data_IF_261715860135
#
_entry.id   IF_261715860135
#
_cell.length_a   1.000
_cell.length_b   1.000
_cell.length_c   1.000
_cell.angle_alpha   90.00
_cell.angle_beta   90.00
_cell.angle_gamma   90.00
#
_symmetry.space_group_name_H-M   'P 1'
#
loop_
_entity.id
_entity.type
_entity.pdbx_description
1 polymer ?
#
# COMPACT_ATOMS: atom_id res chain seq x y z
N UNK A 1 -5.08 -25.96 11.94
CA UNK A 1 -4.09 -24.82 11.59
C UNK A 1 -3.31 -24.17 11.96
N UNK A 2 -1.78 -24.28 12.47
CA UNK A 2 -0.92 -23.47 12.97
C UNK A 2 -0.89 -22.02 13.10
N UNK A 3 -1.34 -21.36 14.40
CA UNK A 3 -1.38 -20.29 14.73
C UNK A 3 -1.12 -18.96 13.09
N UNK A 4 0.45 -18.96 12.69
CA UNK A 4 1.17 -18.52 11.74
C UNK A 4 0.53 -18.97 10.15
N UNK A 5 -0.28 -19.94 10.13
CA UNK A 5 -1.27 -20.13 9.01
C UNK A 5 -2.16 -19.33 8.73
N UNK A 6 -2.67 -19.15 10.33
CA UNK A 6 -3.98 -18.45 10.42
C UNK A 6 -3.66 -16.47 9.75
N UNK A 7 -2.52 -16.53 10.39
CA UNK A 7 -2.01 -15.08 10.19
C UNK A 7 -1.76 -14.54 8.75
N UNK A 8 -1.24 -15.50 8.16
CA UNK A 8 -0.11 -15.38 6.78
C UNK A 8 -2.06 -15.60 6.21
N UNK A 9 -2.72 -16.17 6.47
CA UNK A 9 -3.91 -16.49 5.43
C UNK A 9 -4.65 -14.98 6.35
N UNK A 10 -4.96 -14.27 7.09
CA UNK A 10 -5.24 -13.26 7.30
C UNK A 10 -4.74 -11.63 6.65
N UNK A 11 -3.59 -11.86 7.04
CA UNK A 11 -2.77 -10.98 6.03
C UNK A 11 -2.94 -10.77 4.78
N UNK A 12 -3.16 -12.11 4.13
CA UNK A 12 -3.56 -12.02 2.63
C UNK A 12 -4.97 -11.43 2.03
N UNK A 13 -5.84 -11.97 2.64
CA UNK A 13 -7.12 -11.33 2.62
C UNK A 13 -6.96 -9.62 2.73
N UNK A 14 -6.38 -9.79 3.98
CA UNK A 14 -6.34 -8.27 4.07
C UNK A 14 -5.35 -7.35 2.95
N UNK A 15 -4.61 -7.96 2.67
CA UNK A 15 -4.11 -7.22 1.12
C UNK A 15 -4.70 -7.35 0.39
N UNK A 16 -5.63 -8.10 -0.12
CA UNK A 16 -6.94 -8.73 -1.87
C UNK A 16 -7.62 -7.28 -1.41
N UNK A 17 -8.09 -7.08 0.18
CA UNK A 17 -9.00 -5.97 0.30
C UNK A 17 -8.44 -4.66 -0.37
N UNK A 18 -6.93 -4.52 0.34
CA UNK A 18 -5.77 -3.24 0.13
C UNK A 18 -6.01 -3.13 -1.40
N UNK A 19 -5.93 -4.22 -2.20
CA UNK A 19 -5.87 -4.02 -3.63
C UNK A 19 -7.03 -3.53 -4.61
N UNK A 20 -8.23 -3.96 -3.78
CA UNK A 20 -9.50 -3.13 -4.38
C UNK A 20 -9.76 -1.67 -3.78
N UNK A 21 -9.23 -1.86 -2.69
CA UNK A 21 -9.54 -0.57 -2.01
C UNK A 21 -8.59 0.63 -3.27
N UNK A 22 -7.11 0.23 -3.43
CA UNK A 22 -6.39 1.07 -4.01
C UNK A 22 -7.07 0.95 -5.86
N UNK A 23 -7.14 -0.06 -6.13
CA UNK A 23 -7.62 -0.02 -7.63
C UNK A 23 -9.19 0.48 -7.56
N UNK A 24 -9.83 0.93 -6.71
CA UNK A 24 -11.04 2.07 -6.53
C UNK A 24 -11.11 3.52 -6.02
N UNK A 25 -9.90 3.60 -5.71
CA UNK A 25 -9.54 5.11 -5.31
C UNK A 25 -8.27 5.38 -6.79
N UNK A 26 -7.99 4.34 -7.56
CA UNK A 26 -7.16 5.28 -8.62
C UNK A 26 -8.32 4.81 -9.99
N UNK A 27 -9.64 4.76 -9.91
CA UNK A 27 -10.54 4.24 -10.81
C UNK A 27 -11.41 5.91 -9.98
N UNK A 28 -11.61 5.85 -9.03
CA UNK A 28 -11.97 7.54 -8.57
C UNK A 28 -11.45 8.54 -9.14
N UNK A 29 -9.85 8.71 -8.55
CA UNK A 29 -9.12 9.46 -8.47
C UNK A 29 -8.09 10.06 -9.28
N UNK A 30 -8.43 8.64 -10.55
CA UNK A 30 -7.28 8.21 -11.74
C UNK A 30 -6.27 9.77 -11.72
N UNK A 31 -6.71 9.74 -13.70
CA UNK A 31 -6.14 10.73 -14.56
C UNK A 31 -6.51 12.01 -14.43
N UNK A 32 -5.40 12.90 -14.09
CA UNK A 32 -5.25 14.66 -13.60
C UNK A 32 -5.02 14.48 -11.96
N UNK A 33 -4.99 13.90 -11.02
CA UNK A 33 -4.83 14.39 -9.91
C UNK A 33 -3.95 14.89 -9.43
N UNK A 34 -3.76 15.51 -9.15
CA UNK A 34 -2.23 16.47 -8.73
C UNK A 34 -2.57 16.66 -6.83
N UNK A 35 -1.01 16.73 -5.95
CA UNK A 35 -1.06 16.99 -5.00
C UNK A 35 -0.64 18.60 -4.97
N UNK A 36 -1.22 19.05 -3.85
CA UNK A 36 -0.38 20.48 -3.86
C UNK A 36 0.40 20.77 -3.74
N UNK A 37 1.41 21.75 -4.13
CA UNK A 37 2.49 22.00 -4.14
C UNK A 37 3.42 21.24 -5.00
N UNK A 38 2.60 20.42 -6.12
CA UNK A 38 3.36 20.12 -7.30
C UNK A 38 3.10 21.18 -8.30
N UNK A 39 3.83 22.16 -8.88
CA UNK A 39 3.64 23.35 -9.67
C UNK A 39 2.75 22.59 -11.24
N UNK A 40 1.68 22.57 -11.44
CA UNK A 40 1.35 21.38 -12.32
C UNK A 40 1.44 22.53 -13.63
N UNK A 41 1.75 23.89 -13.69
CA UNK A 41 1.61 24.77 -14.69
C UNK A 41 3.09 25.17 -15.27
N UNK A 42 3.90 25.01 -15.05
CA UNK A 42 5.01 24.90 -15.46
C UNK A 42 5.68 24.03 -16.23
N UNK A 43 5.00 24.51 -17.46
CA UNK A 43 5.33 23.51 -19.19
C UNK A 43 6.37 22.93 -19.37
N UNK A 44 7.34 21.95 -18.94
CA UNK A 44 8.64 21.66 -19.34
C UNK A 44 9.07 20.59 -18.27
N UNK A 45 9.00 21.28 -16.97
CA UNK A 45 10.03 20.71 -15.83
C UNK A 45 9.33 19.67 -15.07
N UNK A 46 9.91 18.49 -14.79
CA UNK A 46 9.72 18.01 -13.89
C UNK A 46 8.49 16.38 -14.22
N UNK A 47 8.20 15.56 -13.76
CA UNK A 47 6.94 14.45 -13.42
C UNK A 47 6.17 15.29 -12.10
N UNK A 48 5.41 15.66 -12.47
CA UNK A 48 4.43 15.81 -11.15
C UNK A 48 4.34 14.80 -11.05
N UNK A 49 4.39 14.25 -9.46
CA UNK A 49 4.09 13.42 -8.40
C UNK A 49 2.25 13.34 -8.85
N UNK A 50 1.78 12.30 -9.45
CA UNK A 50 0.28 12.33 -9.58
C UNK A 50 -0.05 11.74 -8.51
N UNK A 51 -1.11 11.23 -7.98
CA UNK A 51 -1.93 10.33 -7.08
C UNK A 51 -1.98 8.92 -7.83
N UNK A 52 -1.96 9.29 -9.07
CA UNK A 52 -2.49 8.02 -9.85
C UNK A 52 -0.61 7.11 -9.67
N UNK A 53 0.32 7.63 -10.36
CA UNK A 53 1.84 7.62 -9.73
C UNK A 53 1.88 6.53 -8.57
N UNK A 54 1.73 6.94 -7.56
CA UNK A 54 1.56 6.79 -6.05
C UNK A 54 0.79 5.50 -6.28
N UNK A 55 -0.36 5.30 -6.32
CA UNK A 55 -1.47 4.68 -6.61
C UNK A 55 -1.02 3.49 -6.70
N UNK A 56 -0.83 3.27 -7.89
CA UNK A 56 0.38 2.55 -8.93
C UNK A 56 1.45 1.51 -7.88
N UNK A 57 2.06 2.06 -7.71
CA UNK A 57 3.58 1.74 -6.83
C UNK A 57 3.28 1.09 -5.84
N UNK A 58 2.16 1.44 -4.96
CA UNK A 58 1.24 0.78 -4.11
C UNK A 58 0.43 -0.28 -4.80
N UNK A 59 0.01 -0.60 -5.59
CA UNK A 59 -0.29 -1.52 -6.27
C UNK A 59 0.58 -2.57 -6.30
N UNK A 60 1.64 -2.19 -7.03
CA UNK A 60 2.27 -3.06 -7.67
C UNK A 60 3.11 -4.06 -6.29
N UNK A 61 3.32 -3.15 -5.20
CA UNK A 61 4.27 -3.39 -4.01
C UNK A 61 2.95 -4.75 -3.25
N UNK A 62 1.31 -4.02 -3.12
CA UNK A 62 0.61 -5.27 -2.78
C UNK A 62 0.13 -6.56 -3.56
N UNK A 63 0.56 -6.53 -4.76
CA UNK A 63 0.27 -7.56 -5.67
C UNK A 63 1.75 -8.89 -5.69
N UNK A 64 2.74 -7.99 -5.18
CA UNK A 64 3.57 -8.69 -5.14
C UNK A 64 3.25 -9.13 -3.65
N UNK A 65 3.38 -8.59 -2.22
CA UNK A 65 2.84 -9.02 -1.30
C UNK A 65 1.97 -10.24 -1.38
N UNK A 66 0.54 -10.33 -2.29
CA UNK A 66 -0.27 -10.93 -2.26
C UNK A 66 0.52 -12.55 -2.86
N UNK A 67 1.33 -12.91 -4.06
CA UNK A 67 2.20 -13.23 -4.67
C UNK A 67 2.94 -14.10 -3.66
N UNK A 68 3.77 -13.42 -2.46
CA UNK A 68 4.83 -14.18 -1.63
C UNK A 68 3.90 -14.96 -0.78
N UNK A 69 2.57 -14.09 -0.10
CA UNK A 69 2.09 -14.77 1.28
C UNK A 69 1.27 -16.14 0.32
N UNK A 70 0.99 -16.26 -0.85
CA UNK A 70 0.07 -17.06 -1.75
C UNK A 70 1.22 -18.21 -1.93
N UNK A 71 2.49 -18.27 -2.60
CA UNK A 71 3.27 -18.98 -2.62
C UNK A 71 3.57 -19.74 -0.98
N UNK A 72 3.65 -19.02 -0.15
CA UNK A 72 4.22 -19.02 1.29
C UNK A 72 3.12 -20.31 1.89
N UNK A 73 2.36 -19.97 1.54
CA UNK A 73 0.85 -20.96 1.90
C UNK A 73 0.66 -22.22 1.21
N UNK A 74 1.14 -21.70 0.23
CA UNK A 74 1.16 -23.34 -0.64
C UNK A 74 2.37 -23.96 -0.68
N UNK A 75 3.52 -23.24 -0.44
CA UNK A 75 4.78 -24.37 -0.57
C UNK A 75 5.14 -24.82 1.54
N UNK A 76 5.29 -26.12 1.01
CA UNK A 76 5.58 -27.18 2.04
C UNK A 76 6.03 -26.29 3.27
N UNK A 77 6.10 -26.81 4.32
CA UNK A 77 7.51 -26.24 5.63
C UNK A 77 8.89 -26.42 5.58
N UNK A 78 9.04 -27.67 4.51
CA UNK A 78 10.21 -27.93 4.34
C UNK A 78 11.19 -27.40 3.15
N UNK A 79 10.29 -27.02 2.05
CA UNK A 79 10.83 -26.86 0.37
C UNK A 79 11.56 -25.06 1.04
N UNK A 80 12.50 -24.34 1.04
CA UNK A 80 13.30 -23.54 0.76
C UNK A 80 12.98 -22.28 1.00
N UNK A 81 12.81 -21.32 0.82
CA UNK A 81 12.39 -19.94 1.75
C UNK A 81 10.96 -19.68 1.65
N UNK A 82 10.10 -19.85 0.61
CA UNK A 82 9.00 -19.87 1.23
C UNK A 82 8.15 -20.87 2.32
N UNK A 83 8.87 -21.96 2.45
CA UNK A 83 8.88 -22.79 3.60
C UNK A 83 9.24 -22.33 4.72
N UNK A 84 9.94 -20.54 5.23
CA UNK A 84 10.26 -20.57 6.14
C UNK A 84 9.18 -19.75 7.12
N UNK A 85 8.16 -19.63 7.34
CA UNK A 85 7.07 -18.81 8.07
C UNK A 85 8.06 -17.60 8.50
N UNK A 86 8.97 -18.05 9.77
CA UNK A 86 9.70 -17.27 10.17
C UNK A 86 10.26 -15.79 9.09
N UNK A 87 10.72 -16.00 7.96
CA UNK A 87 11.54 -15.59 7.26
C UNK A 87 10.31 -14.49 6.23
N UNK A 88 9.18 -15.42 5.94
CA UNK A 88 8.33 -14.43 5.48
C UNK A 88 7.51 -13.65 6.21
N UNK A 89 7.45 -13.84 7.22
CA UNK A 89 6.59 -12.61 8.78
C UNK A 89 7.98 -11.58 8.17
N UNK A 90 8.64 -11.83 8.24
CA UNK A 90 9.99 -10.82 8.59
C UNK A 90 9.98 -9.93 6.72
N UNK A 91 9.98 -10.22 6.24
CA UNK A 91 9.97 -9.99 4.81
C UNK A 91 8.31 -8.86 4.51
N UNK A 92 7.40 -9.89 5.02
CA UNK A 92 5.66 -9.13 4.81
C UNK A 92 6.41 -8.08 6.05
N UNK A 93 6.28 -7.63 7.38
CA UNK A 93 6.11 -6.84 7.85
C UNK A 93 6.99 -5.60 7.32
N UNK A 94 8.18 -5.91 6.93
CA UNK A 94 9.16 -5.24 6.38
C UNK A 94 8.55 -4.39 5.03
N UNK A 95 7.78 -4.98 4.02
CA UNK A 95 7.24 -4.45 3.20
C UNK A 95 6.13 -3.52 3.74
N UNK A 96 5.31 -4.11 3.98
CA UNK A 96 3.96 -3.33 5.03
C UNK A 96 4.43 -2.02 5.81
N UNK A 97 5.41 -1.91 6.52
CA UNK A 97 5.97 -1.22 6.92
C UNK A 97 6.57 0.27 5.78
N UNK A 98 7.09 -0.28 4.57
CA UNK A 98 7.96 0.43 3.35
C UNK A 98 6.37 1.03 2.60
N UNK A 99 5.26 0.42 2.99
CA UNK A 99 4.31 0.82 2.20
C UNK A 99 3.41 1.90 3.15
N UNK A 100 3.63 1.54 4.74
CA UNK A 100 2.92 2.75 5.26
C UNK A 100 3.70 4.10 5.32
N UNK A 101 4.90 4.13 5.16
CA UNK A 101 6.15 5.14 4.90
C UNK A 101 5.98 5.59 3.73
N UNK A 102 5.92 4.95 2.77
CA UNK A 102 5.30 5.76 1.25
C UNK A 102 4.00 6.50 1.66
N UNK A 103 3.22 6.06 2.23
CA UNK A 103 1.56 6.77 2.30
C UNK A 103 1.80 7.66 2.81
N UNK A 104 2.96 7.91 3.81
CA UNK A 104 2.91 9.29 5.06
C UNK A 104 3.67 9.86 4.17
N UNK A 105 4.53 9.57 3.45
CA UNK A 105 5.68 10.54 2.81
C UNK A 105 4.73 11.55 1.60
N UNK A 106 3.63 10.53 1.03
CA UNK A 106 3.22 11.18 -0.08
C UNK A 106 2.14 12.13 0.32
N UNK A 107 1.76 11.66 1.64
CA UNK A 107 0.46 12.88 2.46
C UNK A 107 1.11 13.80 3.04
N UNK A 108 2.62 13.98 3.28
CA UNK A 108 3.26 14.81 3.61
C UNK A 108 3.72 16.23 2.44
N UNK A 109 4.37 15.50 1.30
CA UNK A 109 4.41 15.91 0.22
C UNK A 109 2.74 16.69 -0.50
N UNK A 110 1.93 16.44 -0.72
CA UNK A 110 0.72 16.34 -0.56
C UNK A 110 -0.22 17.93 0.26
N UNK A 111 0.77 17.82 0.99
CA UNK A 111 0.31 18.92 2.04
C UNK A 111 -1.22 18.50 2.65
N UNK A 112 -1.67 17.23 2.65
CA UNK A 112 -3.10 16.45 3.46
C UNK A 112 -3.31 16.84 1.92
N UNK A 113 -3.61 17.32 0.78
CA UNK A 113 -4.59 17.42 -0.43
C UNK A 113 -4.85 16.84 -1.50
N UNK A 114 -5.86 16.66 -2.30
CA UNK A 114 -6.02 16.08 -3.37
C UNK A 114 -6.79 17.06 -4.34
N UNK A 115 -6.69 17.54 -5.68
CA UNK A 115 -6.63 18.17 -6.26
C UNK A 115 -6.96 17.88 -7.65
N UNK A 116 -7.42 18.47 -8.55
CA UNK A 116 -8.02 18.71 -9.55
C UNK A 116 -7.40 19.44 -10.65
N UNK A 117 -6.88 19.84 -12.17
CA UNK A 117 -7.77 20.80 -12.93
C UNK A 117 -8.47 21.00 -12.90
N UNK A 118 -9.01 22.09 -13.12
CA UNK A 118 -11.16 22.57 -14.09
C UNK A 118 -10.36 23.22 -15.53
N UNK A 119 -10.88 23.24 -16.54
CA UNK A 119 -10.82 23.50 -17.51
C UNK A 119 -10.28 24.95 -18.33
N UNK A 120 -10.61 25.94 -17.02
CA UNK A 120 -9.40 27.15 -16.57
C UNK A 120 -8.08 26.80 -16.50
N UNK A 121 -7.43 25.69 -16.12
CA UNK A 121 -6.49 25.55 -15.57
C UNK A 121 -6.04 25.56 -14.14
N UNK A 122 -6.60 26.21 -13.67
CA UNK A 122 -6.65 26.01 -12.17
C UNK A 122 -6.86 25.01 -11.24
N UNK A 123 -6.31 24.50 -10.30
CA UNK A 123 -6.05 23.71 -9.68
C UNK A 123 -7.53 24.03 -8.52
N UNK A 124 -8.25 23.03 -8.24
CA UNK A 124 -9.35 22.59 -7.49
C UNK A 124 -9.06 21.86 -6.74
N UNK A 125 -9.49 21.89 -5.35
CA UNK A 125 -9.61 21.04 -3.67
C UNK A 125 -10.88 20.11 -4.05
N UNK A 126 -10.49 18.53 -4.50
CA UNK A 126 -11.47 17.65 -4.14
C UNK A 126 -11.55 17.22 -2.45
N UNK A 127 -10.57 16.77 -2.03
CA UNK A 127 -10.59 16.21 -0.44
C UNK A 127 -9.27 15.85 0.09
N UNK A 128 -9.33 15.69 0.85
CA UNK A 128 -8.11 15.54 2.12
C UNK A 128 -7.70 14.03 1.46
N UNK A 129 -6.07 13.89 1.31
CA UNK A 129 -5.20 12.91 1.22
C UNK A 129 -5.55 12.20 2.32
N UNK A 130 -6.00 12.26 3.51
CA UNK A 130 -5.75 11.48 4.45
C UNK A 130 -6.77 10.57 4.76
N UNK A 131 -8.10 11.08 4.25
CA UNK A 131 -9.22 10.63 4.40
C UNK A 131 -9.82 9.71 2.73
N UNK A 132 -8.84 10.10 1.65
CA UNK A 132 -8.88 9.18 0.77
C UNK A 132 -8.22 7.42 0.67
N UNK A 133 -7.01 7.80 1.70
CA UNK A 133 -6.00 6.84 1.84
C UNK A 133 -6.11 5.89 3.08
N UNK A 134 -7.00 6.36 4.21
CA UNK A 134 -7.48 5.87 5.10
C UNK A 134 -7.70 4.46 5.43
N UNK A 135 -8.29 3.50 4.54
CA UNK A 135 -8.36 2.68 4.64
C UNK A 135 -7.29 1.38 4.13
N UNK A 136 -6.12 2.03 3.33
CA UNK A 136 -5.46 1.77 2.49
C UNK A 136 -4.23 1.06 4.39
N UNK A 137 -4.05 2.83 4.97
CA UNK A 137 -3.27 2.95 5.80
C UNK A 137 -3.71 2.33 7.25
N UNK A 138 -5.03 1.84 7.14
CA UNK A 138 -5.47 1.06 8.44
C UNK A 138 -5.34 -0.58 8.09
N UNK A 139 -5.78 -0.53 7.19
CA UNK A 139 -5.08 -1.79 6.47
C UNK A 139 -3.54 -2.27 6.63
N UNK A 140 -2.59 -1.59 6.00
CA UNK A 140 -1.46 -1.79 6.06
C UNK A 140 -1.08 -2.03 7.47
N UNK A 141 -1.39 -0.79 8.35
CA UNK A 141 -1.08 -1.08 9.92
C UNK A 141 -1.63 -2.09 10.93
N UNK A 142 -2.68 -2.63 10.67
CA UNK A 142 -3.05 -4.22 10.90
C UNK A 142 -2.05 -4.69 10.44
N UNK A 143 -1.88 -5.24 8.98
CA UNK A 143 -0.57 -6.65 8.62
C UNK A 143 0.97 -5.94 9.10
N UNK A 144 0.88 -5.19 9.16
CA UNK A 144 2.16 -4.93 10.14
C UNK A 144 1.73 -5.31 11.59
N UNK A 145 1.08 -5.21 12.71
CA UNK A 145 1.09 -5.51 14.03
C UNK A 145 0.98 -7.23 14.07
N UNK A 146 -0.16 -7.73 12.59
CA UNK A 146 -0.01 -9.06 12.67
C UNK A 146 1.02 -9.85 12.23
N UNK A 147 1.94 -9.35 11.39
CA UNK A 147 3.01 -10.38 11.26
C UNK A 147 4.45 -10.14 12.27
N UNK A 148 4.46 -8.98 13.04
CA UNK A 148 4.80 -9.03 14.45
C UNK A 148 4.51 -10.31 15.44
N UNK A 149 2.88 -9.94 15.15
CA UNK A 149 2.27 -10.76 17.02
C UNK A 149 2.66 -12.48 15.78
N UNK A 150 2.88 -12.38 14.53
CA UNK A 150 3.28 -14.13 14.42
C UNK A 150 4.69 -14.25 14.11
N UNK A 151 6.00 -13.27 14.22
CA UNK A 151 7.20 -13.85 14.58
C UNK A 151 7.10 -14.05 16.06
N UNK A 152 6.48 -13.64 16.98
CA UNK A 152 6.33 -13.79 18.54
C UNK A 152 6.00 -14.95 18.22
N UNK A 153 5.01 -15.70 18.08
CA UNK A 153 4.43 -16.83 17.62
C UNK A 153 5.59 -17.57 17.45
N UNK A 154 6.35 -17.37 16.59
CA UNK A 154 7.07 -18.59 15.71
C UNK A 154 8.22 -18.52 16.49
N UNK A 155 8.67 -17.72 17.25
CA UNK A 155 9.76 -18.49 18.28
C UNK A 155 9.25 -19.06 19.47
N UNK A 156 8.41 -19.73 19.67
CA UNK A 156 7.44 -20.48 20.97
C UNK A 156 7.67 -22.19 19.89
#
# INVERSE_FOLDING_TARGET
MTNTKKIKFTTLVLSVCMLAALWLMDSKYGDGILFRGTEPFRFGTTPSYTFSSIVEKLLVLTVFSCGVLLLSLLTKKKDGVFGNDRRILQLMAILDLFLVLVLVYAGVRSAGGIYTVNDAGKAEYLTSYWLAVAPCGIAAAVQVLLNVCGLRSAEK
#
